data_IF_495471228152
#
_entry.id   IF_495471228152
#
_cell.length_a   1.000
_cell.length_b   1.000
_cell.length_c   1.000
_cell.angle_alpha   90.00
_cell.angle_beta   90.00
_cell.angle_gamma   90.00
#
_symmetry.space_group_name_H-M   'P 1'
#
loop_
_entity.id
_entity.type
_entity.pdbx_description
1 polymer ?
#
# COMPACT_ATOMS: atom_id res chain seq x y z
N UNK A 1 8.77 24.69 10.60
CA UNK A 1 9.03 23.49 10.72
C UNK A 1 7.53 22.72 10.55
N UNK A 2 6.40 23.08 11.11
CA UNK A 2 4.73 23.29 10.83
C UNK A 2 4.56 23.04 9.46
N UNK A 3 4.92 23.51 8.70
CA UNK A 3 4.50 23.49 7.35
C UNK A 3 5.29 22.84 6.32
N UNK A 4 6.13 21.47 6.75
CA UNK A 4 6.97 20.91 5.97
C UNK A 4 5.93 19.46 7.00
N UNK A 5 5.70 19.31 7.97
CA UNK A 5 5.01 18.39 8.73
C UNK A 5 3.72 18.35 7.73
N UNK A 6 3.03 19.65 7.91
CA UNK A 6 1.52 19.59 7.14
C UNK A 6 2.22 18.66 5.44
N UNK A 7 2.64 19.60 5.08
CA UNK A 7 3.26 19.00 3.63
C UNK A 7 3.43 16.92 3.52
N UNK A 8 4.20 16.32 4.62
CA UNK A 8 4.58 15.27 5.05
C UNK A 8 3.46 15.04 5.15
N UNK A 9 2.52 14.81 5.70
CA UNK A 9 1.32 14.26 5.97
C UNK A 9 0.11 14.31 5.33
N UNK A 10 0.10 15.16 4.20
CA UNK A 10 -0.72 15.61 2.89
C UNK A 10 -0.15 14.60 2.53
N UNK A 11 1.16 14.70 1.96
CA UNK A 11 2.04 13.65 0.84
C UNK A 11 1.57 11.89 1.03
N UNK A 12 1.70 11.92 2.80
CA UNK A 12 1.80 10.46 3.19
C UNK A 12 0.25 9.71 3.18
N UNK A 13 -0.94 10.83 3.28
CA UNK A 13 -2.23 10.57 2.96
C UNK A 13 -2.58 9.92 1.05
N UNK A 14 -1.89 10.95 0.70
CA UNK A 14 -2.31 10.37 -0.54
C UNK A 14 -2.09 9.00 -1.32
N UNK A 15 -0.46 8.69 -0.46
CA UNK A 15 -0.07 7.14 -0.41
C UNK A 15 -1.03 6.36 -0.47
N UNK A 16 -1.46 6.14 1.19
CA UNK A 16 -2.74 5.44 2.08
C UNK A 16 -3.52 4.97 0.75
N UNK A 17 -4.60 6.61 0.63
CA UNK A 17 -5.72 6.22 -0.17
C UNK A 17 -5.28 5.79 -1.81
N UNK A 18 -4.63 5.77 -2.13
CA UNK A 18 -4.46 5.20 -3.86
C UNK A 18 -3.68 4.07 -3.39
N UNK A 19 -3.20 3.17 -2.55
CA UNK A 19 -2.72 1.58 -2.16
C UNK A 19 -4.34 1.07 -1.70
N UNK A 20 -5.33 1.64 -0.90
CA UNK A 20 -6.45 0.99 -0.78
C UNK A 20 -7.09 0.61 -1.57
N UNK A 21 -7.78 1.87 -2.28
CA UNK A 21 -8.29 1.71 -3.72
C UNK A 21 -7.55 0.62 -4.80
N UNK A 22 -6.18 0.23 -4.76
CA UNK A 22 -5.62 -0.67 -5.82
C UNK A 22 -5.92 -1.89 -5.31
N UNK A 23 -5.83 -2.25 -3.91
CA UNK A 23 -6.64 -3.20 -3.60
C UNK A 23 -8.43 -3.34 -3.55
N UNK A 24 -8.27 -2.52 -3.54
CA UNK A 24 -10.25 -3.07 -3.43
C UNK A 24 -10.23 -3.25 -5.44
N UNK A 25 -10.16 -2.39 -6.12
CA UNK A 25 -10.47 -2.30 -7.82
C UNK A 25 -9.40 -3.70 -8.01
N UNK A 26 -8.78 -4.33 -7.75
CA UNK A 26 -8.45 -5.42 -8.35
C UNK A 26 -8.65 -6.87 -7.69
N UNK A 27 -9.74 -6.74 -6.78
CA UNK A 27 -10.30 -7.80 -6.54
C UNK A 27 -11.82 -8.12 -5.87
N UNK A 28 -12.02 -9.07 -6.96
CA UNK A 28 -13.41 -9.44 -7.03
C UNK A 28 -14.19 -9.62 -4.94
N UNK A 29 -15.69 -9.86 -4.89
CA UNK A 29 -15.74 -9.33 -3.62
C UNK A 29 -15.50 -10.58 -2.80
N UNK A 30 -15.47 -11.26 -3.18
CA UNK A 30 -15.55 -12.82 -2.32
C UNK A 30 -14.31 -13.20 -1.68
N UNK A 31 -12.83 -12.24 -2.37
CA UNK A 31 -11.69 -12.49 -2.03
C UNK A 31 -11.26 -11.25 -1.39
N UNK A 32 -11.95 -10.38 -1.67
CA UNK A 32 -11.18 -8.95 -1.16
C UNK A 32 -10.91 -8.60 0.57
N UNK A 33 -12.48 -9.26 0.91
CA UNK A 33 -11.81 -9.35 2.74
C UNK A 33 -10.54 -10.01 3.04
N UNK A 34 -9.96 -11.75 2.61
CA UNK A 34 -9.11 -11.68 2.87
C UNK A 34 -8.19 -11.27 2.31
N UNK A 35 -7.72 -10.70 1.38
CA UNK A 35 -6.74 -9.20 0.78
C UNK A 35 -6.50 -8.51 1.43
N UNK A 36 -7.57 -7.76 1.45
CA UNK A 36 -7.65 -6.24 2.51
C UNK A 36 -6.90 -7.06 4.17
N UNK A 37 -6.95 -8.26 4.75
CA UNK A 37 -6.73 -8.59 6.22
C UNK A 37 -5.36 -9.29 6.17
N UNK A 38 -5.06 -9.41 4.43
CA UNK A 38 -3.57 -9.95 5.12
C UNK A 38 -3.00 -8.56 4.76
N UNK A 39 -3.29 -7.67 3.66
CA UNK A 39 -2.58 -6.34 3.62
C UNK A 39 -2.72 -5.85 4.95
N UNK A 40 -3.01 -5.79 5.51
CA UNK A 40 -3.49 -4.75 7.36
C UNK A 40 -2.16 -5.68 8.09
N UNK A 41 -2.61 -6.97 7.68
CA UNK A 41 -1.75 -7.55 8.94
C UNK A 41 0.10 -7.24 8.30
N UNK A 42 0.49 -7.53 7.21
CA UNK A 42 1.77 -6.84 6.64
C UNK A 42 2.17 -5.19 6.95
N UNK A 43 1.34 -4.33 6.94
CA UNK A 43 0.97 -3.01 7.33
C UNK A 43 1.45 -3.37 8.80
N UNK A 44 0.44 -3.78 9.79
CA UNK A 44 0.91 -3.67 11.06
C UNK A 44 2.17 -4.04 11.88
N UNK A 45 2.60 -5.48 10.94
CA UNK A 45 4.39 -5.94 11.27
C UNK A 45 5.58 -4.52 11.31
N UNK A 46 4.57 -3.90 9.47
CA UNK A 46 5.82 -2.82 9.23
C UNK A 46 5.88 -1.72 9.77
N UNK A 47 4.85 -1.31 10.43
CA UNK A 47 4.59 -0.32 11.53
C UNK A 47 5.30 -0.62 12.86
N UNK A 48 5.28 -2.04 13.37
CA UNK A 48 5.73 -2.28 14.58
C UNK A 48 7.46 -2.22 14.40
N UNK A 49 7.60 -3.12 13.48
CA UNK A 49 9.31 -3.64 13.11
C UNK A 49 9.95 -2.29 12.82
N UNK A 50 9.41 -1.49 11.92
CA UNK A 50 10.11 0.09 11.60
C UNK A 50 10.20 1.00 12.41
N UNK A 51 10.07 1.02 13.63
CA UNK A 51 10.63 1.86 14.50
C UNK A 51 11.40 1.14 15.92
N UNK A 52 11.16 0.16 15.58
CA UNK A 52 12.21 -0.95 16.50
C UNK A 52 13.11 -1.60 15.81
N UNK A 53 13.34 -1.25 14.25
CA UNK A 53 14.75 -1.38 13.42
C UNK A 53 15.67 0.27 14.18
N UNK A 54 14.57 1.08 13.76
CA UNK A 54 15.24 2.29 13.73
C UNK A 54 15.63 2.52 15.08
N UNK A 55 15.11 2.18 15.76
CA UNK A 55 15.66 2.19 17.35
C UNK A 55 17.10 1.81 17.96
N UNK A 56 16.52 0.23 17.28
CA UNK A 56 18.02 -0.12 17.57
C UNK A 56 19.35 0.35 16.41
N UNK A 57 19.04 0.92 15.92
CA UNK A 57 20.27 1.33 14.96
C UNK A 57 20.59 2.83 15.21
N UNK A 58 19.43 3.59 15.63
CA UNK A 58 19.60 4.75 16.39
C UNK A 58 20.85 4.55 17.78
N UNK A 59 20.33 3.20 18.56
CA UNK A 59 21.42 3.38 19.83
C UNK A 59 22.77 3.03 19.77
N UNK A 60 22.81 1.69 18.33
CA UNK A 60 24.14 1.53 18.23
C UNK A 60 24.60 2.51 17.23
N UNK A 61 24.52 3.24 16.59
CA UNK A 61 25.37 4.32 15.67
C UNK A 61 25.16 5.29 15.80
N UNK A 62 24.12 5.88 16.32
CA UNK A 62 23.49 7.94 16.96
C UNK A 62 22.32 7.98 16.11
N UNK A 63 21.75 9.09 16.05
CA UNK A 63 20.44 9.07 15.65
C UNK A 63 20.24 9.50 14.42
N UNK A 64 21.55 10.36 13.54
CA UNK A 64 21.54 10.53 12.13
C UNK A 64 21.62 9.10 11.55
N UNK A 65 22.09 8.35 11.93
CA UNK A 65 21.96 6.83 10.79
C UNK A 65 20.22 5.98 11.54
N UNK A 66 19.67 6.46 13.00
CA UNK A 66 18.53 5.97 12.52
C UNK A 66 17.14 6.62 11.68
N UNK A 67 17.61 7.78 11.67
CA UNK A 67 17.10 8.97 10.96
C UNK A 67 17.33 8.22 8.98
N UNK A 68 18.41 8.18 9.08
CA UNK A 68 18.81 7.53 7.19
C UNK A 68 18.29 6.56 6.67
N UNK A 69 17.86 5.35 7.82
CA UNK A 69 17.55 4.18 7.34
C UNK A 69 15.84 4.61 7.16
N UNK A 70 15.22 5.20 7.56
CA UNK A 70 13.64 5.27 7.11
C UNK A 70 13.92 6.49 5.50
N UNK A 71 14.86 7.16 5.30
CA UNK A 71 15.01 7.15 4.05
C UNK A 71 15.04 6.31 2.80
N UNK A 72 16.20 5.25 3.23
CA UNK A 72 16.93 4.54 2.27
C UNK A 72 15.31 3.66 2.04
N UNK A 73 14.75 2.91 3.27
CA UNK A 73 13.52 2.42 3.40
C UNK A 73 12.65 3.07 2.33
N UNK A 74 12.11 4.07 2.49
CA UNK A 74 11.44 5.30 1.35
C UNK A 74 11.83 4.65 -0.62
N UNK A 75 13.41 4.99 -0.26
CA UNK A 75 13.73 4.55 -1.54
C UNK A 75 13.18 3.05 -2.37
N UNK A 76 13.77 2.34 -2.00
CA UNK A 76 12.79 0.78 -1.92
C UNK A 76 11.78 0.74 -2.40
N UNK A 77 10.78 1.41 -1.75
CA UNK A 77 9.04 1.41 -1.74
C UNK A 77 8.65 1.24 -3.14
N UNK A 78 9.29 2.71 -4.44
CA UNK A 78 8.95 2.37 -5.32
C UNK A 78 9.31 1.31 -6.42
N UNK A 79 10.17 0.30 -6.43
CA UNK A 79 10.87 -0.58 -7.03
C UNK A 79 10.04 -1.68 -6.90
N UNK A 80 9.15 -2.06 -5.19
CA UNK A 80 7.86 -2.70 -5.44
C UNK A 80 6.41 -2.70 -6.45
N UNK A 81 6.70 -0.80 -6.55
CA UNK A 81 5.13 -0.92 -7.32
C UNK A 81 5.41 -0.75 -8.95
N UNK A 82 6.60 -1.10 -8.92
CA UNK A 82 6.91 -1.05 -10.78
C UNK A 82 6.04 -2.16 -11.14
N UNK A 83 5.85 -3.36 -10.91
CA UNK A 83 4.91 -4.41 -11.70
C UNK A 83 3.73 -4.28 -11.16
N UNK A 84 3.18 -3.67 -10.15
CA UNK A 84 2.13 -3.24 -9.53
C UNK A 84 1.20 -2.22 -10.94
N UNK A 85 2.15 -1.11 -10.87
CA UNK A 85 1.72 -0.26 -11.76
C UNK A 85 1.60 -0.52 -13.73
N UNK A 86 2.24 -1.68 -13.81
CA UNK A 86 2.52 -2.52 -15.15
C UNK A 86 0.89 -3.17 -15.24
N UNK A 87 0.57 -4.02 -14.09
CA UNK A 87 -0.41 -5.16 -14.50
C UNK A 87 -1.97 -4.57 -13.99
N UNK A 88 -1.86 -3.14 -12.90
CA UNK A 88 -2.87 -2.82 -12.78
C UNK A 88 -4.38 -2.21 -13.65
N UNK A 89 -3.97 -1.97 -14.68
CA UNK A 89 -4.89 -1.46 -15.79
C UNK A 89 -5.50 -2.90 -15.99
N UNK A 90 -4.78 -3.93 -16.51
CA UNK A 90 -5.16 -5.16 -17.22
C UNK A 90 -5.67 -5.85 -16.02
N UNK A 91 -5.47 -6.22 -15.02
CA UNK A 91 -6.49 -6.39 -14.18
C UNK A 91 -7.42 -6.42 -13.77
N UNK A 92 -7.85 -4.49 -13.27
CA UNK A 92 -9.00 -3.89 -13.41
C UNK A 92 -10.21 -4.35 -14.56
N UNK A 93 -9.18 -4.37 -15.41
CA UNK A 93 -10.02 -4.33 -16.56
C UNK A 93 -10.38 -5.64 -16.64
N UNK A 94 -9.89 -7.20 -16.41
CA UNK A 94 -10.50 -8.35 -16.08
C UNK A 94 -11.52 -8.37 -15.28
N UNK A 95 -11.60 -7.84 -13.69
CA UNK A 95 -12.39 -7.61 -12.70
C UNK A 95 -14.01 -6.65 -13.25
N UNK A 96 -13.77 -6.14 -14.21
CA UNK A 96 -14.89 -5.18 -14.74
C UNK A 96 -15.35 -5.90 -15.65
N UNK A 97 -14.85 -7.09 -16.78
CA UNK A 97 -15.21 -7.93 -17.46
C UNK A 97 -16.38 -8.79 -16.77
N UNK A 98 -15.71 -9.56 -15.47
CA UNK A 98 -16.71 -10.85 -14.57
C UNK A 98 -17.72 -9.44 -14.30
N UNK A 99 -17.50 -8.58 -13.60
CA UNK A 99 -18.71 -7.95 -13.14
C UNK A 99 -20.02 -7.18 -13.98
N UNK A 100 -19.53 -7.25 -15.52
CA UNK A 100 -20.28 -6.80 -16.14
C UNK A 100 -20.91 -8.20 -17.05
N UNK A 101 -20.28 -9.31 -17.28
CA UNK A 101 -21.07 -10.69 -17.55
C UNK A 101 -22.07 -11.42 -16.45
N UNK A 102 -21.63 -11.05 -15.01
CA UNK A 102 -22.42 -11.94 -13.79
C UNK A 102 -23.96 -10.63 -13.84
N UNK A 103 -23.96 -8.97 -14.18
CA UNK A 103 -24.85 -8.46 -14.58
C UNK A 103 -25.53 -8.90 -15.17
N UNK A 104 -25.30 -8.80 -16.62
CA UNK A 104 -25.91 -9.92 -17.75
C UNK A 104 -26.77 -11.33 -17.47
N UNK A 105 -26.17 -11.74 -16.99
CA UNK A 105 -26.44 -12.97 -16.30
C UNK A 105 -27.85 -12.67 -15.11
N UNK A 106 -28.00 -12.04 -14.48
CA UNK A 106 -29.23 -11.51 -13.37
C UNK A 106 -30.20 -10.57 -14.28
N UNK A 107 -30.17 -10.15 -15.13
CA UNK A 107 -31.35 -9.38 -16.07
C UNK A 107 -31.31 -10.34 -17.48
N UNK A 108 -30.98 -11.66 -17.32
CA UNK A 108 -31.72 -12.86 -18.30
C UNK A 108 -32.34 -13.77 -17.47
N UNK A 109 -32.45 -13.67 -15.79
CA UNK A 109 -33.07 -14.47 -15.43
C UNK A 109 -34.32 -14.32 -14.54
#
# INVERSE_FOLDING_TARGET
MLILMMIGMFANGAVNGSWYATIVDLNLPEHRGTTLATANFFDVIGRSLGPLIGSFVRDAFGSVYGMMMSIVAWILIPFFWIPVLKNVITEMNATEKIFSERIKKLENS
#
